data_IF_722935721520
#
_entry.id   IF_722935721520
#
_cell.length_a   1.000
_cell.length_b   1.000
_cell.length_c   1.000
_cell.angle_alpha   90.00
_cell.angle_beta   90.00
_cell.angle_gamma   90.00
#
_symmetry.space_group_name_H-M   'P 1'
#
loop_
_entity.id
_entity.type
_entity.pdbx_description
1 polymer ?
#
# COMPACT_ATOMS: atom_id res chain seq x y z
N UNK A 1 -20.71 -43.07 -28.26
CA UNK A 1 -20.70 -42.43 -28.79
C UNK A 1 -20.02 -41.40 -29.42
N UNK A 2 -20.47 -40.83 -30.53
CA UNK A 2 -19.89 -39.70 -31.80
C UNK A 2 -19.40 -38.64 -30.86
N UNK A 3 -18.14 -38.69 -30.98
CA UNK A 3 -17.28 -36.99 -30.76
C UNK A 3 -16.87 -36.30 -32.38
N UNK A 4 -16.98 -35.33 -32.38
CA UNK A 4 -16.93 -34.06 -33.27
C UNK A 4 -15.63 -34.08 -33.18
N UNK A 5 -14.60 -34.62 -34.29
CA UNK A 5 -13.11 -34.53 -35.06
C UNK A 5 -13.03 -33.12 -35.06
N UNK A 6 -11.85 -32.50 -34.58
CA UNK A 6 -11.21 -31.60 -34.72
C UNK A 6 -11.21 -31.17 -36.55
N UNK A 7 -11.62 -30.40 -37.09
CA UNK A 7 -11.55 -29.89 -38.54
C UNK A 7 -11.99 -28.18 -38.83
N UNK A 8 -11.94 -28.11 -40.11
CA UNK A 8 -13.27 -26.77 -40.66
C UNK A 8 -14.50 -27.03 -40.74
N UNK A 9 -15.05 -26.06 -40.52
CA UNK A 9 -17.03 -26.15 -40.97
C UNK A 9 -16.76 -24.72 -41.62
N UNK A 10 -18.44 -25.19 -42.15
CA UNK A 10 -18.69 -23.77 -42.94
C UNK A 10 -20.12 -23.62 -42.25
N UNK A 11 -20.57 -22.45 -41.71
CA UNK A 11 -21.44 -21.70 -40.91
C UNK A 11 -22.29 -21.29 -42.62
N UNK A 12 -23.74 -21.84 -42.42
CA UNK A 12 -24.78 -21.07 -43.10
C UNK A 12 -25.46 -20.51 -42.07
N UNK A 13 -26.20 -19.03 -42.41
CA UNK A 13 -27.12 -18.81 -41.59
C UNK A 13 -28.06 -18.17 -42.50
N UNK A 14 -29.31 -18.57 -42.14
CA UNK A 14 -30.58 -18.68 -43.16
C UNK A 14 -30.45 -18.70 -44.31
N UNK A 15 -29.77 -19.46 -44.48
CA UNK A 15 -29.75 -20.25 -46.08
C UNK A 15 -28.20 -19.89 -46.80
N UNK A 16 -27.89 -18.66 -46.60
CA UNK A 16 -26.63 -18.17 -47.08
C UNK A 16 -25.33 -18.43 -46.19
N UNK A 17 -24.76 -18.72 -47.05
CA UNK A 17 -22.95 -19.14 -46.64
C UNK A 17 -22.60 -17.84 -46.00
N UNK A 18 -22.40 -17.67 -44.38
CA UNK A 18 -22.12 -16.94 -43.76
C UNK A 18 -20.22 -16.51 -43.21
N UNK A 19 -19.64 -17.82 -43.21
CA UNK A 19 -18.30 -18.19 -43.16
C UNK A 19 -18.09 -19.64 -43.13
N UNK A 20 -16.52 -19.61 -42.54
CA UNK A 20 -15.68 -21.05 -42.07
C UNK A 20 -15.25 -20.19 -41.14
N UNK A 21 -15.27 -21.37 -39.82
CA UNK A 21 -14.39 -21.49 -38.85
C UNK A 21 -13.97 -23.26 -38.48
N UNK A 22 -12.95 -23.34 -37.21
CA UNK A 22 -12.40 -24.28 -37.16
C UNK A 22 -12.52 -24.86 -35.74
N UNK A 23 -13.02 -26.08 -35.54
CA UNK A 23 -13.63 -26.38 -34.72
C UNK A 23 -12.15 -27.63 -33.85
N UNK A 24 -12.03 -27.57 -32.69
CA UNK A 24 -11.31 -28.42 -31.86
C UNK A 24 -11.80 -29.62 -31.95
N UNK A 25 -11.36 -30.85 -31.27
CA UNK A 25 -11.87 -32.43 -30.49
C UNK A 25 -12.66 -32.22 -29.27
N UNK A 26 -14.06 -32.23 -29.40
CA UNK A 26 -15.32 -32.11 -28.41
C UNK A 26 -16.06 -33.35 -28.41
N UNK A 27 -16.11 -33.25 -26.91
CA UNK A 27 -16.55 -34.29 -26.26
C UNK A 27 -18.54 -34.32 -26.29
N UNK A 28 -19.12 -35.59 -26.33
CA UNK A 28 -20.53 -35.55 -26.39
C UNK A 28 -20.98 -34.78 -25.16
N UNK A 29 -22.21 -33.59 -25.68
CA UNK A 29 -22.46 -32.83 -24.96
C UNK A 29 -22.01 -31.96 -24.43
N UNK A 30 -21.09 -31.42 -25.15
CA UNK A 30 -20.22 -30.32 -24.66
C UNK A 30 -20.52 -29.20 -25.39
N UNK A 31 -20.30 -27.87 -25.54
CA UNK A 31 -21.20 -26.64 -26.23
C UNK A 31 -19.95 -25.60 -26.02
N UNK A 32 -19.78 -24.94 -27.18
CA UNK A 32 -18.34 -24.21 -27.52
C UNK A 32 -18.74 -23.04 -28.71
N UNK A 33 -18.32 -21.80 -28.27
CA UNK A 33 -18.35 -20.77 -28.99
C UNK A 33 -17.71 -20.56 -30.13
N UNK A 34 -17.70 -20.66 -31.77
CA UNK A 34 -17.06 -20.70 -32.73
C UNK A 34 -17.30 -19.19 -33.20
N UNK A 35 -15.96 -18.53 -33.56
CA UNK A 35 -16.20 -17.57 -34.71
C UNK A 35 -15.32 -17.57 -35.89
N UNK A 36 -16.48 -17.22 -36.95
CA UNK A 36 -16.63 -17.86 -38.01
C UNK A 36 -16.73 -16.74 -39.32
N UNK A 37 -17.19 -15.65 -38.74
CA UNK A 37 -17.37 -14.17 -39.22
C UNK A 37 -16.94 -13.22 -38.61
N UNK A 38 -16.53 -12.32 -39.43
CA UNK A 38 -16.47 -10.38 -38.78
C UNK A 38 -17.74 -9.38 -38.83
N UNK A 39 -18.41 -9.47 -37.66
CA UNK A 39 -19.50 -8.60 -37.73
C UNK A 39 -19.08 -6.80 -37.94
N UNK A 40 -19.88 -6.49 -38.90
CA UNK A 40 -19.23 -5.18 -39.15
C UNK A 40 -20.03 -3.76 -38.89
N UNK A 41 -21.50 -4.60 -38.33
CA UNK A 41 -22.14 -3.34 -37.95
C UNK A 41 -22.31 -3.20 -36.60
N UNK A 42 -21.88 -4.11 -35.87
CA UNK A 42 -21.59 -3.64 -34.70
C UNK A 42 -20.56 -3.22 -34.34
N UNK A 43 -20.56 -2.31 -32.93
CA UNK A 43 -19.31 -1.69 -32.79
C UNK A 43 -19.43 -1.79 -30.84
N UNK A 44 -18.33 -2.21 -30.06
CA UNK A 44 -18.09 -2.30 -29.02
C UNK A 44 -17.53 -1.22 -27.83
N UNK A 45 -17.36 -0.20 -27.57
CA UNK A 45 -16.51 0.66 -27.38
C UNK A 45 -16.49 0.75 -25.46
N UNK A 46 -15.38 -0.32 -24.78
CA UNK A 46 -14.78 -0.46 -23.60
C UNK A 46 -14.22 0.46 -23.06
N UNK A 47 -14.98 1.38 -21.73
CA UNK A 47 -14.35 2.27 -21.12
C UNK A 47 -13.98 1.82 -19.91
N UNK A 48 -13.08 2.17 -18.86
CA UNK A 48 -12.10 1.58 -17.99
C UNK A 48 -12.01 2.75 -16.65
N UNK A 49 -12.81 3.09 -15.52
CA UNK A 49 -13.13 3.77 -14.57
C UNK A 49 -12.20 3.69 -13.41
N UNK A 50 -11.22 3.56 -12.69
CA UNK A 50 -11.02 2.96 -11.27
C UNK A 50 -11.48 4.01 -10.65
N UNK A 51 -12.14 3.48 -9.39
CA UNK A 51 -12.57 4.95 -8.36
C UNK A 51 -10.95 4.97 -7.25
N UNK A 52 -10.87 5.76 -6.84
CA UNK A 52 -9.94 5.98 -5.22
C UNK A 52 -10.29 4.75 -4.54
N UNK A 53 -8.56 4.56 -4.08
CA UNK A 53 -8.78 3.63 -3.18
C UNK A 53 -9.65 4.44 -1.90
N UNK A 54 -10.69 3.15 -1.28
CA UNK A 54 -11.14 4.40 0.08
C UNK A 54 -11.04 3.44 1.27
N UNK A 55 -10.34 3.88 2.25
CA UNK A 55 -10.17 3.70 3.86
C UNK A 55 -11.42 3.20 4.24
N UNK A 56 -11.76 1.92 4.34
CA UNK A 56 -12.86 1.67 5.42
C UNK A 56 -12.73 1.80 7.20
N UNK A 57 -11.59 0.50 7.56
CA UNK A 57 -11.90 1.00 8.75
C UNK A 57 -10.34 0.89 9.43
N UNK A 58 -9.97 1.36 10.42
CA UNK A 58 -8.59 1.48 11.29
C UNK A 58 -8.90 0.79 12.65
N UNK A 59 -7.92 0.18 12.97
CA UNK A 59 -8.15 -0.30 14.36
C UNK A 59 -6.44 -0.62 14.70
N UNK A 60 -6.34 -0.37 15.68
CA UNK A 60 -4.90 -0.82 16.49
C UNK A 60 -4.98 -1.59 17.65
N UNK A 61 -4.11 -2.92 17.64
CA UNK A 61 -3.97 -4.04 18.66
C UNK A 61 -2.82 -4.37 18.77
N UNK A 62 -2.07 -4.33 20.23
CA UNK A 62 -1.21 -4.96 20.63
C UNK A 62 0.28 -4.13 19.73
N UNK A 63 0.09 -2.93 19.30
CA UNK A 63 1.09 -1.53 18.80
C UNK A 63 0.92 -2.54 17.36
N UNK A 64 0.28 -2.88 16.49
CA UNK A 64 0.05 -3.17 14.98
C UNK A 64 -1.56 -2.79 14.41
N UNK A 65 -1.18 -1.86 13.87
CA UNK A 65 -2.53 -1.07 13.28
C UNK A 65 -2.89 -1.75 11.89
N UNK A 66 -4.04 -2.49 12.22
CA UNK A 66 -5.09 -2.88 11.06
C UNK A 66 -5.78 -1.77 10.17
N UNK A 67 -5.81 -2.07 8.69
CA UNK A 67 -6.28 -1.30 7.65
C UNK A 67 -6.84 -2.14 6.69
N UNK A 68 -8.28 -1.86 6.68
CA UNK A 68 -9.15 -1.81 5.68
C UNK A 68 -9.47 -1.04 4.64
N UNK A 69 -9.03 -1.34 3.56
CA UNK A 69 -9.31 -0.68 2.29
C UNK A 69 -10.37 -0.99 1.45
N UNK A 70 -11.24 -0.49 0.71
CA UNK A 70 -11.80 -1.21 -0.45
C UNK A 70 -11.35 -1.05 -1.74
N UNK A 71 -11.12 -1.49 -3.06
CA UNK A 71 -10.63 -1.51 -4.27
C UNK A 71 -12.02 -1.25 -4.46
N UNK A 72 -12.67 -0.59 -5.88
CA UNK A 72 -13.60 -0.58 -7.08
C UNK A 72 -12.79 -0.43 -8.38
N UNK A 73 -13.90 -1.21 -9.30
CA UNK A 73 -13.63 -0.50 -10.45
C UNK A 73 -14.58 -0.67 -11.74
N UNK A 74 -14.87 -0.21 -12.70
CA UNK A 74 -15.56 -0.28 -13.30
C UNK A 74 -15.22 -0.49 -14.74
N UNK A 75 -15.92 -1.21 -15.49
CA UNK A 75 -15.65 -0.98 -17.16
C UNK A 75 -16.81 -1.27 -17.65
N UNK A 76 -17.56 -0.02 -18.55
CA UNK A 76 -18.13 -0.06 -19.10
C UNK A 76 -18.33 -0.15 -20.59
N UNK A 77 -19.20 -1.20 -21.18
CA UNK A 77 -19.05 -1.50 -22.22
C UNK A 77 -20.04 -0.27 -22.97
N UNK A 78 -19.70 -0.17 -24.32
CA UNK A 78 -20.93 1.02 -25.11
C UNK A 78 -21.04 0.08 -26.49
N UNK A 79 -22.34 -0.78 -26.52
CA UNK A 79 -22.50 -1.38 -27.87
C UNK A 79 -23.40 -0.97 -28.56
N UNK A 80 -22.96 -0.49 -29.75
CA UNK A 80 -23.95 0.79 -30.60
C UNK A 80 -24.27 -0.71 -32.02
N UNK A 81 -25.22 -1.21 -32.29
CA UNK A 81 -26.04 -1.42 -33.42
C UNK A 81 -26.34 -1.03 -34.52
N UNK A 82 -25.22 -0.98 -35.85
CA UNK A 82 -26.00 0.02 -37.03
C UNK A 82 -26.40 -1.02 -38.03
N UNK A 83 -26.92 -2.29 -37.50
CA UNK A 83 -27.59 -3.27 -38.66
C UNK A 83 -29.38 -2.41 -38.39
N UNK A 84 -30.03 -3.19 -39.19
CA UNK A 84 -31.69 -3.37 -39.34
C UNK A 84 -32.01 -4.11 -38.17
N UNK A 85 -31.37 -5.60 -37.37
CA UNK A 85 -31.99 -6.37 -36.81
C UNK A 85 -31.23 -6.03 -35.68
N UNK A 86 -31.89 -6.45 -34.36
CA UNK A 86 -31.65 -6.93 -33.04
C UNK A 86 -30.74 -7.77 -32.85
N UNK A 87 -29.72 -7.65 -32.45
CA UNK A 87 -28.50 -8.67 -31.98
C UNK A 87 -27.82 -9.01 -30.52
N UNK A 88 -28.08 -10.13 -30.06
CA UNK A 88 -27.71 -10.70 -29.01
C UNK A 88 -26.21 -10.56 -29.24
N UNK A 89 -25.26 -9.37 -28.43
CA UNK A 89 -24.13 -9.36 -28.33
C UNK A 89 -23.75 -10.34 -27.00
N UNK A 90 -22.56 -11.09 -27.13
CA UNK A 90 -21.92 -11.44 -25.66
C UNK A 90 -20.78 -11.53 -25.50
N UNK A 91 -20.62 -10.66 -24.43
CA UNK A 91 -19.41 -9.65 -23.87
C UNK A 91 -18.72 -10.43 -23.12
N UNK A 92 -17.17 -10.94 -23.71
CA UNK A 92 -16.70 -11.92 -22.02
C UNK A 92 -15.62 -10.91 -21.92
N UNK A 93 -15.51 -10.92 -20.48
CA UNK A 93 -14.84 -10.40 -19.08
C UNK A 93 -14.03 -11.05 -18.61
N UNK A 94 -12.63 -10.87 -18.11
CA UNK A 94 -11.73 -11.75 -17.41
C UNK A 94 -12.44 -11.70 -15.86
N UNK A 95 -12.25 -12.88 -15.46
CA UNK A 95 -12.75 -13.17 -14.14
C UNK A 95 -11.88 -13.54 -13.46
N UNK A 96 -11.31 -12.32 -12.21
CA UNK A 96 -10.70 -12.73 -11.20
C UNK A 96 -11.25 -12.98 -10.09
N UNK A 97 -10.46 -14.04 -9.44
CA UNK A 97 -11.09 -14.69 -7.99
C UNK A 97 -11.37 -13.69 -6.85
N UNK A 98 -10.32 -12.92 -6.56
CA UNK A 98 -10.18 -11.98 -5.69
C UNK A 98 -10.85 -10.66 -5.96
N UNK A 99 -11.44 -10.43 -6.98
CA UNK A 99 -12.78 -9.33 -6.86
C UNK A 99 -13.98 -10.15 -7.57
N UNK A 100 -14.84 -9.42 -6.13
CA UNK A 100 -16.06 -9.39 -5.68
C UNK A 100 -17.28 -8.89 -7.19
N UNK A 101 -18.30 -8.99 -8.11
CA UNK A 101 -18.56 -8.94 -8.68
C UNK A 101 -19.93 -7.95 -8.33
N UNK A 102 -20.18 -6.66 -8.41
CA UNK A 102 -20.87 -5.91 -7.72
C UNK A 102 -22.50 -5.77 -8.64
N UNK A 103 -21.97 -5.75 -10.40
CA UNK A 103 -22.89 -5.46 -10.85
C UNK A 103 -22.32 -5.91 -12.27
N UNK A 104 -22.88 -6.28 -13.40
CA UNK A 104 -24.23 -6.96 -13.38
C UNK A 104 -24.09 -8.15 -12.19
N UNK A 105 -25.47 -8.49 -11.36
CA UNK A 105 -24.78 -9.73 -10.46
C UNK A 105 -24.92 -10.88 -10.40
N UNK A 106 -25.85 -10.88 -11.71
CA UNK A 106 -25.91 -12.35 -12.78
C UNK A 106 -25.60 -12.52 -14.15
N UNK A 107 -23.99 -13.00 -14.34
CA UNK A 107 -23.78 -13.65 -15.79
C UNK A 107 -24.69 -14.14 -16.75
N UNK A 108 -24.22 -14.02 -17.72
CA UNK A 108 -25.13 -15.04 -18.49
C UNK A 108 -24.35 -16.49 -18.51
N UNK A 109 -23.22 -16.59 -18.38
CA UNK A 109 -22.26 -17.81 -17.94
C UNK A 109 -21.22 -17.43 -17.56
N UNK A 110 -20.78 -17.82 -15.96
CA UNK A 110 -19.49 -18.02 -15.93
C UNK A 110 -18.43 -19.24 -15.77
N UNK A 111 -17.06 -18.73 -16.26
CA UNK A 111 -16.35 -19.86 -16.64
C UNK A 111 -15.28 -19.75 -15.38
N UNK A 112 -14.22 -20.43 -15.81
CA UNK A 112 -13.19 -20.47 -14.88
C UNK A 112 -12.21 -19.23 -15.50
N UNK A 113 -12.03 -18.48 -16.40
CA UNK A 113 -11.41 -17.65 -16.46
C UNK A 113 -12.23 -16.12 -16.68
N UNK A 114 -13.42 -16.45 -17.17
CA UNK A 114 -14.17 -15.22 -17.91
C UNK A 114 -15.69 -15.48 -17.27
N UNK A 115 -16.04 -14.23 -16.79
CA UNK A 115 -17.47 -13.98 -17.03
C UNK A 115 -18.11 -13.73 -18.32
N UNK A 116 -19.31 -14.03 -18.62
CA UNK A 116 -20.06 -13.69 -19.62
C UNK A 116 -21.52 -12.72 -19.65
N UNK A 117 -21.27 -11.75 -20.26
CA UNK A 117 -22.81 -11.03 -20.47
C UNK A 117 -23.41 -10.90 -21.36
N UNK A 118 -24.74 -11.06 -21.67
CA UNK A 118 -25.57 -10.98 -23.08
C UNK A 118 -26.24 -9.87 -22.56
N UNK A 119 -25.63 -8.88 -23.68
CA UNK A 119 -26.14 -7.57 -24.47
C UNK A 119 -27.66 -7.64 -25.22
N UNK A 120 -28.53 -6.77 -25.32
CA UNK A 120 -29.58 -7.21 -26.11
C UNK A 120 -29.28 -5.84 -26.79
N UNK A 121 -28.52 -5.78 -28.39
CA UNK A 121 -28.32 -4.18 -29.05
C UNK A 121 -29.28 -4.32 -30.28
N UNK A 122 -30.41 -3.09 -29.77
CA UNK A 122 -31.71 -2.95 -30.83
C UNK A 122 -30.78 -1.80 -31.39
N UNK A 123 -31.22 -1.72 -32.80
CA UNK A 123 -30.74 -0.88 -34.12
C UNK A 123 -30.82 0.84 -33.45
N UNK A 124 -29.91 0.94 -34.37
CA UNK A 124 -29.70 2.53 -33.59
C UNK A 124 -29.38 3.18 -32.22
N UNK A 125 -29.83 2.19 -31.36
CA UNK A 125 -29.88 2.22 -29.52
C UNK A 125 -28.80 1.90 -29.58
N UNK A 126 -27.80 3.01 -28.51
CA UNK A 126 -26.37 2.47 -28.36
C UNK A 126 -27.15 1.03 -26.59
N UNK A 127 -26.71 0.20 -26.79
CA UNK A 127 -27.00 -0.16 -25.11
C UNK A 127 -25.87 -0.46 -24.43
N UNK A 128 -26.23 -0.35 -22.82
CA UNK A 128 -24.80 -0.21 -22.07
C UNK A 128 -24.78 -1.35 -20.82
N UNK A 129 -23.77 -1.74 -20.98
CA UNK A 129 -22.99 -2.62 -20.14
C UNK A 129 -22.03 -2.17 -19.33
N UNK A 130 -22.39 -2.08 -18.06
CA UNK A 130 -21.82 -1.70 -16.78
C UNK A 130 -21.14 -2.80 -15.67
N UNK A 131 -20.06 -3.33 -15.84
CA UNK A 131 -19.36 -4.14 -15.16
C UNK A 131 -18.52 -3.60 -13.95
N UNK A 132 -19.17 -3.97 -12.97
CA UNK A 132 -18.38 -3.22 -11.54
C UNK A 132 -18.12 -4.24 -10.65
N UNK A 133 -16.50 -4.11 -10.00
CA UNK A 133 -16.50 -5.14 -9.13
C UNK A 133 -15.50 -4.15 -8.23
N UNK A 134 -15.54 -4.90 -6.79
CA UNK A 134 -15.28 -4.45 -5.52
C UNK A 134 -13.86 -5.55 -5.29
N UNK A 135 -13.26 -5.37 -4.53
CA UNK A 135 -12.05 -6.38 -3.52
C UNK A 135 -11.70 -4.97 -2.09
N UNK A 136 -11.58 -5.56 -1.12
CA UNK A 136 -11.69 -5.42 0.13
C UNK A 136 -10.34 -5.84 0.55
N UNK A 137 -9.32 -5.20 0.82
CA UNK A 137 -7.48 -5.65 1.26
C UNK A 137 -7.16 -5.21 3.02
N UNK A 138 -7.16 -6.31 3.34
CA UNK A 138 -6.62 -5.95 4.82
C UNK A 138 -4.97 -6.12 4.86
N UNK A 139 -4.34 -4.48 5.22
CA UNK A 139 -3.10 -4.61 5.71
C UNK A 139 -2.33 -4.04 6.93
N UNK A 140 -1.57 -4.71 7.73
CA UNK A 140 -1.41 -4.71 9.01
C UNK A 140 0.13 -4.10 8.89
N UNK A 141 0.32 -3.12 9.63
CA UNK A 141 1.69 -2.13 9.87
C UNK A 141 1.80 -2.25 11.59
N UNK A 142 2.92 -2.17 12.09
CA UNK A 142 3.48 -1.92 12.98
C UNK A 142 3.35 -0.50 13.23
N UNK A 143 3.16 -0.31 14.36
CA UNK A 143 2.62 1.28 14.34
C UNK A 143 4.15 2.28 15.07
N UNK A 144 5.22 1.19 15.17
CA UNK A 144 6.45 1.52 15.21
C UNK A 144 7.34 2.27 13.97
N UNK A 145 6.73 1.39 12.88
CA UNK A 145 7.13 1.87 11.23
C UNK A 145 6.78 2.67 11.07
N UNK A 146 5.25 3.31 11.48
CA UNK A 146 4.95 4.57 11.14
C UNK A 146 5.81 6.10 11.46
N UNK A 147 5.99 6.56 10.21
CA UNK A 147 6.29 7.86 11.07
C UNK A 147 5.31 8.98 11.11
N UNK A 148 5.62 10.58 11.07
CA UNK A 148 5.11 11.85 11.63
C UNK A 148 3.84 12.05 10.41
N UNK A 149 4.02 11.99 9.15
CA UNK A 149 3.60 12.42 8.01
C UNK A 149 2.67 10.92 7.80
N UNK A 150 2.79 9.62 7.77
CA UNK A 150 1.92 8.63 8.11
C UNK A 150 0.78 8.34 8.92
N UNK A 151 1.22 8.86 10.12
CA UNK A 151 -0.12 9.37 10.95
C UNK A 151 -0.86 10.17 10.59
N UNK A 152 -0.50 11.38 10.60
CA UNK A 152 -1.29 12.72 9.81
C UNK A 152 -2.21 12.16 8.45
N UNK A 153 -1.91 11.45 7.83
CA UNK A 153 -3.34 10.40 7.19
C UNK A 153 -4.12 10.26 8.05
N UNK A 154 -4.05 9.28 8.87
CA UNK A 154 -5.34 8.75 9.77
C UNK A 154 -5.45 9.93 10.39
N UNK A 155 -5.23 10.38 11.76
CA UNK A 155 -5.83 11.72 11.89
C UNK A 155 -6.79 12.43 11.04
N UNK A 156 -6.48 12.68 10.42
CA UNK A 156 -7.36 13.67 9.09
C UNK A 156 -8.46 12.29 8.66
N UNK A 157 -8.73 11.45 8.21
CA UNK A 157 -9.51 10.41 7.71
C UNK A 157 -10.47 10.34 8.39
N UNK A 158 -11.73 10.65 7.95
CA UNK A 158 -13.12 10.63 8.97
C UNK A 158 -13.29 9.22 8.94
N UNK A 159 -13.10 8.36 8.82
CA UNK A 159 -13.30 6.90 8.81
C UNK A 159 -12.60 6.05 10.20
N UNK A 160 -11.21 6.79 10.96
CA UNK A 160 -11.17 6.42 11.97
C UNK A 160 -11.64 6.98 12.80
N UNK A 161 -11.93 6.12 13.93
CA UNK A 161 -12.59 6.24 15.21
C UNK A 161 -11.61 7.70 16.26
N UNK A 162 -12.19 8.35 16.90
CA UNK A 162 -11.38 9.37 17.95
C UNK A 162 -10.61 8.91 18.60
N UNK A 163 -10.59 7.16 19.54
CA UNK A 163 -10.09 6.67 20.11
C UNK A 163 -8.62 6.56 19.70
N UNK A 164 -8.90 5.70 17.91
CA UNK A 164 -7.67 5.55 16.91
C UNK A 164 -7.19 6.61 17.01
N UNK A 165 -7.29 7.92 16.68
CA UNK A 165 -6.92 9.07 16.84
C UNK A 165 -6.26 9.49 17.51
N UNK A 166 -6.42 9.62 19.12
CA UNK A 166 -6.37 9.69 20.51
C UNK A 166 -4.61 8.99 20.66
N UNK A 167 -5.03 7.51 20.16
CA UNK A 167 -3.99 6.50 20.94
C UNK A 167 -3.02 6.79 19.48
N UNK A 168 -2.95 7.34 18.07
CA UNK A 168 -2.04 7.62 17.71
C UNK A 168 -1.18 8.75 17.77
N UNK A 169 -1.73 10.04 18.06
CA UNK A 169 -1.42 11.18 18.89
C UNK A 169 -0.21 10.85 20.17
N UNK A 170 -1.07 10.04 20.62
CA UNK A 170 -0.24 9.47 22.46
C UNK A 170 1.54 8.64 21.36
N UNK A 171 1.34 8.30 20.59
CA UNK A 171 2.67 7.71 20.25
C UNK A 171 3.17 8.39 19.28
N UNK A 172 2.36 9.37 18.74
CA UNK A 172 3.74 10.84 18.33
C UNK A 172 4.32 11.47 19.11
N UNK A 173 3.54 11.80 20.41
CA UNK A 173 4.02 12.80 21.47
C UNK A 173 5.34 11.69 21.92
N UNK A 174 5.20 9.72 22.33
CA UNK A 174 6.64 9.73 22.85
C UNK A 174 7.70 9.20 21.79
N UNK A 175 7.11 9.18 20.62
CA UNK A 175 8.22 9.19 19.83
C UNK A 175 8.58 9.89 19.42
N UNK A 176 8.57 11.40 19.76
CA UNK A 176 9.06 12.68 19.99
C UNK A 176 10.08 12.88 21.01
N UNK A 177 8.90 12.65 21.68
CA UNK A 177 10.08 12.55 23.41
C UNK A 177 11.51 11.95 23.26
N UNK A 178 11.58 10.57 22.79
CA UNK A 178 12.45 9.85 22.04
C UNK A 178 13.64 10.33 21.44
N UNK A 179 12.94 11.08 20.14
CA UNK A 179 13.88 11.81 19.05
C UNK A 179 14.39 13.09 20.05
N UNK A 180 14.13 13.81 21.15
CA UNK A 180 14.62 14.60 21.23
C UNK A 180 15.96 14.29 22.32
N UNK A 181 15.19 13.04 23.44
CA UNK A 181 16.26 12.51 24.27
C UNK A 181 17.77 11.78 23.46
N UNK A 182 17.19 11.53 22.40
CA UNK A 182 18.46 11.33 20.94
C UNK A 182 19.05 11.47 20.67
N UNK A 183 18.69 13.69 20.22
CA UNK A 183 19.56 13.75 19.60
C UNK A 183 20.02 14.72 20.97
N UNK A 184 19.59 14.89 22.31
CA UNK A 184 20.51 15.71 23.48
C UNK A 184 21.35 14.87 23.66
N UNK A 185 21.27 13.61 23.47
CA UNK A 185 22.63 12.50 23.62
C UNK A 185 23.28 12.71 23.14
N UNK A 186 23.17 12.72 21.68
CA UNK A 186 24.43 12.74 20.63
C UNK A 186 24.79 14.13 20.41
N UNK A 187 24.08 15.29 20.96
CA UNK A 187 24.99 16.27 21.32
C UNK A 187 26.22 16.18 22.41
N UNK A 188 25.70 15.77 23.40
CA UNK A 188 26.67 15.63 24.45
C UNK A 188 27.91 14.78 24.06
N UNK A 189 27.49 13.40 23.24
CA UNK A 189 28.54 12.86 22.94
C UNK A 189 29.73 13.54 21.97
N UNK A 190 29.16 14.23 20.90
CA UNK A 190 29.64 15.72 19.96
C UNK A 190 30.75 16.17 20.87
N UNK A 191 29.95 17.18 22.17
CA UNK A 191 30.69 17.75 22.90
C UNK A 191 32.00 16.80 23.53
N UNK A 192 31.99 16.12 24.32
CA UNK A 192 32.47 14.82 24.77
C UNK A 192 34.05 14.12 23.54
N UNK A 193 33.78 14.43 22.22
CA UNK A 193 34.38 13.98 21.56
C UNK A 193 35.28 15.03 21.31
N UNK A 194 34.65 16.19 21.41
CA UNK A 194 35.64 17.50 20.85
C UNK A 194 36.83 17.94 22.32
N UNK A 195 36.12 17.71 23.36
CA UNK A 195 37.06 17.43 24.70
C UNK A 195 37.97 16.72 24.37
N UNK A 196 37.77 15.57 24.65
CA UNK A 196 39.19 14.57 23.79
C UNK A 196 39.85 14.80 22.85
N UNK A 197 39.90 15.46 21.80
CA UNK A 197 40.76 15.78 20.75
C UNK A 197 41.25 16.66 21.27
N UNK A 198 40.74 18.14 22.14
CA UNK A 198 41.55 19.43 22.48
C UNK A 198 42.52 18.63 23.51
N UNK A 199 41.95 18.06 24.39
CA UNK A 199 42.83 17.33 25.50
C UNK A 199 43.68 16.71 24.80
N UNK A 200 44.19 15.41 23.62
CA UNK A 200 45.15 15.20 23.16
C UNK A 200 46.30 16.25 23.09
N UNK A 201 45.69 17.38 21.82
CA UNK A 201 46.90 18.54 21.57
C UNK A 201 47.12 19.17 22.67
N UNK A 202 46.70 19.30 23.70
CA UNK A 202 46.99 19.72 25.28
C UNK A 202 48.20 18.63 25.38
N UNK A 203 47.92 17.43 25.92
CA UNK A 203 49.15 16.79 25.90
C UNK A 203 50.24 16.36 25.06
N UNK A 204 50.22 16.23 23.50
CA UNK A 204 51.34 16.92 22.87
C UNK A 204 52.14 18.28 22.91
N UNK A 205 51.10 19.23 23.40
CA UNK A 205 51.92 20.64 23.24
C UNK A 205 52.44 20.46 24.72
N UNK A 206 51.85 20.18 25.35
CA UNK A 206 52.90 20.22 27.07
C UNK A 206 54.32 18.96 27.21
N UNK A 207 54.36 17.99 26.20
CA UNK A 207 55.40 17.30 26.02
C UNK A 207 56.79 18.49 25.47
N UNK A 208 56.25 19.39 24.58
CA UNK A 208 57.57 20.23 23.87
C UNK A 208 57.75 21.75 24.56
N UNK A 209 56.80 22.00 25.58
CA UNK A 209 57.07 23.20 26.22
C UNK A 209 57.52 23.12 27.66
N UNK A 210 58.74 23.80 27.95
CA UNK A 210 59.68 24.19 29.05
C UNK A 210 58.38 24.02 30.52
N UNK A 211 58.54 23.29 31.41
CA UNK A 211 58.00 23.14 32.47
C UNK A 211 57.41 24.36 33.09
N UNK A 212 58.16 24.76 33.09
CA UNK A 212 58.24 26.22 34.24
C UNK A 212 57.72 27.76 33.13
N UNK A 213 56.79 27.23 31.97
CA UNK A 213 56.67 28.46 30.92
C UNK A 213 55.17 28.93 31.71
N UNK A 214 54.53 29.93 31.98
CA UNK A 214 53.34 30.57 32.00
C UNK A 214 52.55 29.32 31.28
N UNK A 215 52.71 29.73 29.67
CA UNK A 215 52.12 28.86 28.47
C UNK A 215 51.74 27.43 28.86
N UNK A 216 52.77 26.44 30.02
CA UNK A 216 52.74 25.47 30.38
C UNK A 216 51.38 25.34 31.70
N UNK A 217 51.64 25.97 32.53
CA UNK A 217 50.47 26.59 33.69
C UNK A 217 49.28 26.51 32.71
N UNK A 218 49.12 27.53 31.93
CA UNK A 218 47.40 27.91 31.51
C UNK A 218 46.95 26.63 30.85
N UNK A 219 47.49 25.62 30.31
CA UNK A 219 47.31 24.28 29.66
C UNK A 219 47.33 23.57 30.67
N UNK A 220 47.88 23.36 31.29
CA UNK A 220 47.54 22.84 32.86
C UNK A 220 46.31 22.57 33.44
N UNK A 221 46.36 24.23 33.73
CA UNK A 221 44.76 24.99 34.37
C UNK A 221 43.55 24.65 33.18
N UNK A 222 43.62 24.94 32.17
CA UNK A 222 42.68 24.20 30.93
C UNK A 222 42.49 22.60 31.07
N UNK A 223 43.54 22.15 30.77
CA UNK A 223 43.17 20.31 31.05
C UNK A 223 42.67 19.99 32.22
N UNK A 224 42.49 20.77 33.58
CA UNK A 224 41.64 20.12 34.56
C UNK A 224 40.17 20.67 34.60
N UNK A 225 40.02 21.74 34.07
CA UNK A 225 38.61 22.09 33.36
C UNK A 225 38.26 21.25 32.83
N UNK A 226 38.66 20.74 31.45
CA UNK A 226 38.47 19.80 30.69
C UNK A 226 38.35 18.39 31.24
N UNK A 227 38.72 17.94 32.39
CA UNK A 227 38.29 17.34 33.47
C UNK A 227 37.32 16.76 33.70
N UNK A 228 37.18 18.38 34.35
CA UNK A 228 36.19 18.48 35.05
C UNK A 228 34.17 18.80 33.95
N UNK A 229 34.65 18.77 33.02
CA UNK A 229 33.86 18.90 31.99
C UNK A 229 33.06 17.73 31.22
N UNK A 230 34.82 16.75 30.84
CA UNK A 230 34.39 15.43 30.85
C UNK A 230 33.28 14.59 31.78
N UNK A 231 33.76 14.35 33.39
CA UNK A 231 32.41 14.10 33.90
C UNK A 231 31.38 14.23 34.03
N UNK A 232 31.13 15.83 33.99
CA UNK A 232 29.53 15.95 33.55
C UNK A 232 29.19 15.63 32.74
N UNK A 233 29.68 15.51 31.01
CA UNK A 233 29.20 15.33 30.11
C UNK A 233 29.22 13.22 30.55
N UNK A 234 30.12 13.05 30.66
CA UNK A 234 29.38 11.51 30.94
C UNK A 234 28.28 11.09 31.82
N UNK A 235 28.27 11.65 33.01
CA UNK A 235 26.88 12.01 33.81
C UNK A 235 25.73 12.25 33.00
N UNK A 236 25.84 12.77 32.39
CA UNK A 236 24.91 13.68 31.40
C UNK A 236 24.57 12.45 30.52
N UNK A 237 25.16 12.24 29.93
CA UNK A 237 24.98 10.90 28.76
C UNK A 237 24.32 9.66 29.16
N UNK A 238 25.06 9.43 30.38
CA UNK A 238 24.92 7.77 31.26
C UNK A 238 22.89 8.77 31.44
N UNK A 239 22.49 9.36 32.29
CA UNK A 239 21.73 10.46 32.63
C UNK A 239 20.50 9.76 31.09
N UNK A 240 20.70 10.34 29.88
CA UNK A 240 19.97 10.46 29.40
C UNK A 240 20.06 9.31 28.30
N UNK A 241 20.55 8.62 28.90
CA UNK A 241 20.74 7.03 28.09
C UNK A 241 19.70 6.11 29.06
N UNK A 242 19.46 6.26 30.41
CA UNK A 242 18.48 6.05 30.83
C UNK A 242 17.38 6.26 30.72
N UNK A 243 17.34 7.57 30.65
CA UNK A 243 15.73 8.38 30.41
C UNK A 243 15.24 7.38 28.53
N UNK A 244 16.15 7.36 27.86
CA UNK A 244 15.91 7.19 26.49
C UNK A 244 15.40 5.31 26.75
N UNK A 245 16.14 4.57 27.47
CA UNK A 245 15.52 3.44 28.07
C UNK A 245 14.40 3.65 28.17
N UNK A 246 14.39 4.13 29.34
CA UNK A 246 13.16 4.51 30.23
C UNK A 246 11.18 4.67 29.27
N UNK A 247 11.78 5.69 28.24
CA UNK A 247 11.26 6.11 27.60
C UNK A 247 10.75 5.31 26.47
N UNK A 248 11.89 3.87 25.67
CA UNK A 248 11.31 3.39 25.22
C UNK A 248 10.43 2.16 25.73
N UNK A 249 10.41 1.67 26.88
CA UNK A 249 10.28 0.86 27.79
C UNK A 249 8.58 1.31 27.88
N UNK A 250 8.39 2.50 28.07
CA UNK A 250 6.88 3.22 28.13
C UNK A 250 6.23 3.12 26.93
N UNK A 251 6.82 3.27 26.02
CA UNK A 251 6.37 3.60 24.46
C UNK A 251 6.05 2.01 24.15
N UNK A 252 6.68 0.93 24.57
CA UNK A 252 6.76 -0.90 24.00
C UNK A 252 5.51 -1.12 24.79
N UNK A 253 5.41 -0.67 26.44
CA UNK A 253 4.12 -0.72 27.68
C UNK A 253 2.87 -0.62 27.01
N UNK A 254 3.18 0.87 26.12
CA UNK A 254 2.04 1.78 26.21
C UNK A 254 1.26 0.89 24.43
N UNK A 255 2.09 0.38 23.70
CA UNK A 255 1.85 -0.07 22.62
C UNK A 255 1.07 -1.58 22.66
N UNK A 256 1.29 -2.46 23.75
CA UNK A 256 0.94 -3.81 24.24
C UNK A 256 -0.26 -3.38 24.59
N UNK A 257 -0.50 -2.63 25.57
CA UNK A 257 -1.74 -2.19 26.37
C UNK A 257 -2.94 -2.09 24.90
N UNK A 258 -2.67 -1.45 24.00
CA UNK A 258 -3.18 -0.71 22.88
C UNK A 258 -4.01 -1.75 22.65
N UNK A 259 -5.40 -1.28 22.25
CA UNK A 259 -6.50 -2.22 21.79
C UNK A 259 -8.13 -1.42 21.70
N UNK A 260 -7.82 -0.79 20.31
CA UNK A 260 -8.90 0.92 20.08
C UNK A 260 -9.27 0.02 18.74
N UNK A 261 -10.60 0.69 18.39
CA UNK A 261 -11.11 0.22 17.08
C UNK A 261 -12.58 1.28 16.36
#
# INVERSE_FOLDING_TARGET
>A
ALHLLQGPITVFDNGAYAGDARIQDLQPGTERLISYAMDLATEVAPESKSSPQQLLTVKITKGVLYRTDNYARSTTYTVKNSGEKAKNVLVEYPHDPNWNLIAPKDPAETTRDMYRFAVAAEPGKPAKLAVEEERTVGTQIAVTNLDSNAIVIYLNASQVSDAVKEALREVVRRKQQLSVLAAERAEYERQLNVIREQQNRIRENLKVLPKDSELARTYIKKFSEQEEQNDKLQSQIDETVKKENDARRELDEFLLKLDVA
#
